data_IF_240367152238
#
_entry.id   IF_240367152238
#
_cell.length_a   1.000
_cell.length_b   1.000
_cell.length_c   1.000
_cell.angle_alpha   90.00
_cell.angle_beta   90.00
_cell.angle_gamma   90.00
#
_symmetry.space_group_name_H-M   'P 1'
#
loop_
_entity.id
_entity.type
_entity.pdbx_description
1 polymer ?
#
# COMPACT_ATOMS: atom_id res chain seq x y z
N UNK A 1 28.75 -28.04 -2.91
CA UNK A 1 28.07 -27.48 -4.16
C UNK A 1 26.68 -27.99 -4.44
N UNK A 2 25.56 -27.50 -4.46
CA UNK A 2 24.09 -27.35 -4.68
C UNK A 2 23.50 -27.65 -5.62
N UNK A 3 24.37 -28.66 -6.57
CA UNK A 3 24.48 -28.96 -8.07
C UNK A 3 23.34 -30.47 -7.95
N UNK A 4 22.63 -30.71 -6.87
CA UNK A 4 21.74 -32.16 -6.73
C UNK A 4 20.55 -31.70 -7.40
N UNK A 5 20.50 -32.45 -8.23
CA UNK A 5 18.69 -32.31 -9.05
C UNK A 5 17.89 -32.54 -7.86
N UNK A 6 16.55 -31.77 -8.43
CA UNK A 6 15.36 -31.52 -7.60
C UNK A 6 14.58 -33.33 -7.82
N UNK A 7 13.93 -33.12 -6.23
CA UNK A 7 13.45 -34.85 -5.47
C UNK A 7 11.79 -34.69 -6.31
N UNK A 8 11.83 -35.22 -7.59
CA UNK A 8 10.55 -35.01 -8.34
C UNK A 8 8.99 -35.97 -7.04
N UNK A 9 9.69 -36.98 -6.65
CA UNK A 9 9.24 -37.68 -5.43
C UNK A 9 8.48 -36.91 -4.47
N UNK A 10 9.48 -36.15 -3.69
CA UNK A 10 8.78 -34.32 -3.00
C UNK A 10 8.07 -33.83 -3.67
N UNK A 11 8.29 -33.44 -4.98
CA UNK A 11 7.31 -32.67 -5.25
C UNK A 11 6.25 -33.39 -5.88
N UNK A 12 6.03 -34.60 -5.40
CA UNK A 12 4.37 -35.04 -5.72
C UNK A 12 4.16 -35.96 -4.15
N UNK A 13 5.24 -35.26 -3.08
CA UNK A 13 4.43 -35.57 -1.96
C UNK A 13 4.56 -37.18 -1.58
N UNK A 14 5.53 -37.91 -2.15
CA UNK A 14 5.80 -39.32 -2.24
C UNK A 14 7.13 -40.05 -1.58
N UNK A 15 8.31 -38.87 -1.49
CA UNK A 15 9.13 -39.08 -0.62
C UNK A 15 9.59 -39.08 0.53
N UNK A 16 9.57 -40.93 0.87
CA UNK A 16 10.06 -41.27 2.55
C UNK A 16 11.35 -41.14 3.00
N UNK A 17 11.97 -40.44 1.76
CA UNK A 17 13.46 -40.69 2.65
C UNK A 17 14.15 -39.31 3.52
N UNK A 18 12.77 -38.37 3.53
CA UNK A 18 12.45 -37.34 4.38
C UNK A 18 13.68 -36.05 4.15
N UNK A 19 14.05 -35.75 5.03
CA UNK A 19 15.51 -34.63 5.17
C UNK A 19 17.25 -35.59 5.18
N UNK A 20 16.89 -36.86 4.49
CA UNK A 20 18.33 -38.03 4.05
C UNK A 20 18.11 -37.70 2.52
N UNK A 21 17.16 -37.17 1.82
CA UNK A 21 16.89 -37.70 0.49
C UNK A 21 18.10 -37.16 -0.16
N UNK A 22 18.87 -37.76 -1.12
CA UNK A 22 19.90 -37.79 -1.88
C UNK A 22 19.82 -36.09 -2.64
N UNK A 23 18.83 -36.22 -2.82
CA UNK A 23 18.00 -34.83 -4.06
C UNK A 23 17.34 -34.05 -3.16
N UNK A 24 17.09 -32.36 -3.58
CA UNK A 24 16.83 -31.29 -3.07
C UNK A 24 15.83 -31.36 -3.10
N UNK A 25 14.91 -31.05 -1.43
CA UNK A 25 13.12 -30.34 -1.72
C UNK A 25 13.55 -29.30 -1.67
N UNK A 26 12.18 -28.99 -2.51
CA UNK A 26 12.16 -28.02 -2.35
C UNK A 26 10.63 -27.24 -1.74
N UNK A 27 10.59 -27.14 -0.72
CA UNK A 27 9.79 -26.63 0.10
C UNK A 27 9.18 -25.62 0.54
N UNK A 28 7.96 -25.05 0.01
CA UNK A 28 7.12 -23.81 0.52
C UNK A 28 7.40 -22.52 -0.26
N UNK A 29 6.82 -21.69 -0.73
CA UNK A 29 6.92 -20.94 -1.37
C UNK A 29 7.92 -19.69 -0.96
N UNK A 30 8.92 -19.40 -1.30
CA UNK A 30 9.87 -18.66 -1.66
C UNK A 30 9.83 -17.16 -2.48
N UNK A 31 10.12 -16.13 -1.67
CA UNK A 31 9.91 -14.95 -2.16
C UNK A 31 10.87 -14.36 -2.79
N UNK A 32 11.84 -14.32 -2.14
CA UNK A 32 13.33 -13.58 -2.31
C UNK A 32 14.16 -14.45 -2.05
N UNK A 33 14.59 -14.32 -3.27
CA UNK A 33 16.28 -15.11 -3.39
C UNK A 33 17.46 -14.83 -1.93
N UNK A 34 18.01 -16.49 -2.03
CA UNK A 34 19.45 -16.09 -1.30
C UNK A 34 20.37 -15.66 -1.66
N UNK A 35 20.75 -14.16 -1.17
CA UNK A 35 22.36 -13.73 -0.98
C UNK A 35 23.36 -14.85 -0.65
N UNK A 36 23.30 -15.51 -0.16
CA UNK A 36 24.53 -16.22 0.32
C UNK A 36 24.36 -17.50 -0.58
N UNK A 37 23.55 -18.22 -0.63
CA UNK A 37 23.39 -18.64 -2.25
C UNK A 37 23.84 -18.62 -3.40
N UNK A 38 23.48 -17.14 -3.76
CA UNK A 38 24.39 -16.71 -5.06
C UNK A 38 25.83 -16.66 -5.27
N UNK A 39 26.17 -16.66 -3.81
CA UNK A 39 27.84 -16.91 -3.10
C UNK A 39 28.52 -18.48 -3.24
N UNK A 40 27.40 -19.44 -3.11
CA UNK A 40 28.05 -20.70 -2.78
C UNK A 40 28.24 -20.72 -1.60
N UNK A 41 28.12 -19.79 -0.03
CA UNK A 41 28.08 -19.83 1.05
C UNK A 41 27.11 -20.32 2.30
N UNK A 42 25.84 -20.79 1.54
CA UNK A 42 24.91 -20.86 2.35
C UNK A 42 24.60 -22.47 2.68
N UNK A 43 25.24 -22.03 4.62
CA UNK A 43 24.74 -23.33 5.18
C UNK A 43 23.31 -24.36 5.07
N UNK A 44 22.64 -23.32 4.94
CA UNK A 44 21.07 -23.85 5.49
C UNK A 44 20.80 -25.40 4.29
N UNK A 45 21.35 -25.11 3.40
CA UNK A 45 20.83 -25.71 2.33
C UNK A 45 19.58 -26.09 1.60
N UNK A 46 18.21 -26.84 1.44
CA UNK A 46 16.89 -27.42 1.44
C UNK A 46 16.41 -26.55 2.45
N UNK A 47 17.14 -26.10 3.60
CA UNK A 47 16.10 -25.86 5.07
C UNK A 47 15.82 -24.05 4.87
N UNK A 48 16.86 -23.60 4.04
CA UNK A 48 16.94 -21.88 3.57
C UNK A 48 15.56 -21.47 3.81
N UNK A 49 14.99 -20.59 4.25
CA UNK A 49 14.32 -19.67 4.06
C UNK A 49 14.01 -18.66 2.66
N UNK A 50 15.34 -18.90 2.19
CA UNK A 50 15.07 -18.04 1.00
C UNK A 50 15.33 -18.78 -0.24
N UNK A 51 14.94 -18.36 -1.23
CA UNK A 51 15.12 -19.00 -2.67
C UNK A 51 16.27 -19.40 -3.11
N UNK A 52 16.97 -20.73 -3.56
CA UNK A 52 18.10 -21.21 -4.03
C UNK A 52 17.92 -21.29 -5.30
N UNK A 53 17.71 -20.18 -6.34
CA UNK A 53 17.01 -20.31 -7.70
C UNK A 53 17.14 -18.79 -8.10
N UNK A 54 18.26 -18.57 -9.20
CA UNK A 54 18.03 -17.20 -10.26
C UNK A 54 17.06 -16.77 -10.78
N UNK A 55 16.33 -15.98 -10.17
CA UNK A 55 15.74 -15.54 -10.42
C UNK A 55 15.79 -14.28 -10.68
N UNK A 56 15.68 -13.14 -11.62
CA UNK A 56 16.18 -11.48 -11.42
C UNK A 56 14.92 -10.63 -11.27
N UNK A 57 13.57 -11.15 -10.83
CA UNK A 57 12.44 -10.66 -10.36
C UNK A 57 12.62 -10.73 -8.78
N UNK A 58 12.67 -11.84 -8.01
CA UNK A 58 13.09 -12.07 -6.93
C UNK A 58 13.86 -11.40 -6.56
N UNK A 59 14.95 -10.75 -6.27
CA UNK A 59 16.24 -10.34 -6.31
C UNK A 59 15.92 -9.44 -5.62
N UNK A 60 16.78 -9.75 -4.31
CA UNK A 60 16.85 -8.89 -3.11
C UNK A 60 17.08 -6.93 -3.62
N UNK A 61 16.90 -5.92 -3.00
CA UNK A 61 16.99 -4.82 -3.22
C UNK A 61 18.56 -4.66 -2.79
N UNK A 62 18.97 -3.69 -4.14
CA UNK A 62 20.96 -2.88 -3.85
C UNK A 62 20.53 -2.17 -2.77
N UNK A 63 21.50 -2.77 -1.57
CA UNK A 63 21.86 -1.82 -0.24
C UNK A 63 22.35 -0.09 -0.97
N UNK A 64 23.36 -0.23 -1.73
CA UNK A 64 24.05 0.82 -1.90
C UNK A 64 22.87 1.83 -2.60
N UNK A 65 22.39 1.50 -3.81
CA UNK A 65 21.28 2.28 -4.58
C UNK A 65 20.57 2.60 -3.53
N UNK A 66 19.85 2.02 -2.56
CA UNK A 66 18.44 1.90 -1.64
C UNK A 66 19.01 3.06 -1.12
N UNK A 67 19.82 2.97 -0.90
CA UNK A 67 20.66 3.91 0.67
C UNK A 67 21.33 5.50 -0.06
N UNK A 68 22.34 5.18 -0.81
CA UNK A 68 22.79 6.28 -1.23
C UNK A 68 22.26 7.00 -2.79
N UNK A 69 21.33 5.73 -3.22
CA UNK A 69 20.52 6.74 -4.68
C UNK A 69 22.01 6.65 -5.78
N UNK A 70 22.60 5.46 -5.47
CA UNK A 70 24.24 5.24 -6.59
C UNK A 70 24.42 3.77 -6.36
N UNK A 71 24.17 2.81 -7.24
CA UNK A 71 25.08 1.84 -6.97
C UNK A 71 26.59 2.23 -8.68
N UNK A 72 27.45 1.65 -8.03
CA UNK A 72 28.80 1.82 -8.57
C UNK A 72 29.10 0.79 -9.57
N UNK A 73 28.33 -0.55 -9.53
CA UNK A 73 27.91 -1.59 -10.79
C UNK A 73 27.17 -1.07 -11.62
N UNK A 74 27.17 -1.48 -13.18
CA UNK A 74 26.68 -1.21 -13.43
C UNK A 74 25.67 -2.21 -13.99
N UNK A 75 25.93 -3.55 -14.26
CA UNK A 75 25.62 -4.87 -14.52
C UNK A 75 25.32 -5.21 -13.07
N UNK A 76 24.40 -4.47 -11.98
CA UNK A 76 23.93 -4.35 -10.71
C UNK A 76 23.04 -5.82 -10.89
N UNK A 77 23.18 -7.30 -9.88
CA UNK A 77 22.05 -8.36 -9.77
C UNK A 77 20.71 -7.94 -9.25
N UNK A 78 21.58 -7.13 -8.16
CA UNK A 78 20.05 -6.35 -7.17
C UNK A 78 19.26 -5.21 -8.02
N UNK A 79 17.69 -5.44 -7.38
CA UNK A 79 16.63 -4.27 -7.73
C UNK A 79 17.50 -3.20 -7.31
N UNK A 80 17.15 -2.09 -8.30
CA UNK A 80 17.18 -0.73 -8.05
C UNK A 80 16.37 -0.22 -8.06
N UNK A 81 15.62 0.06 -6.61
CA UNK A 81 14.11 0.54 -6.30
C UNK A 81 14.30 2.02 -6.12
N UNK A 82 14.07 2.85 -7.03
CA UNK A 82 13.97 4.10 -5.77
C UNK A 82 13.89 4.94 -4.89
N UNK A 83 14.30 4.81 -3.86
CA UNK A 83 13.60 5.45 -2.59
C UNK A 83 11.83 6.55 -2.82
N UNK A 84 12.13 6.85 -3.52
CA UNK A 84 11.05 8.03 -3.93
C UNK A 84 9.88 7.17 -4.24
N UNK A 85 9.79 6.19 -5.53
CA UNK A 85 8.88 5.55 -5.64
C UNK A 85 8.13 4.68 -4.82
N UNK A 86 8.89 4.19 -3.62
CA UNK A 86 8.49 3.42 -2.34
C UNK A 86 7.94 4.04 -1.70
N UNK A 87 7.49 5.81 -1.60
CA UNK A 87 6.64 6.50 -0.64
C UNK A 87 5.34 6.17 -1.62
N UNK A 88 4.65 5.62 -0.83
CA UNK A 88 2.89 5.83 -1.61
C UNK A 88 2.47 7.03 -1.12
N UNK A 89 1.73 7.16 -2.13
CA UNK A 89 0.56 8.74 -2.17
C UNK A 89 -0.27 8.80 -1.48
N UNK A 90 -0.66 10.33 -0.51
CA UNK A 90 -1.33 10.32 0.40
C UNK A 90 -2.33 10.57 0.47
N UNK A 91 -2.87 9.06 0.94
CA UNK A 91 -4.88 9.10 0.92
C UNK A 91 -5.24 10.25 1.25
N UNK A 92 -4.90 11.15 2.14
CA UNK A 92 -5.40 12.08 2.38
C UNK A 92 -5.21 13.27 1.30
N UNK A 93 -4.39 13.47 0.88
CA UNK A 93 -3.92 14.66 -0.21
C UNK A 93 -4.71 13.74 -1.38
N UNK A 94 -5.03 12.67 -2.10
CA UNK A 94 -5.62 12.49 -2.82
C UNK A 94 -7.10 12.73 -2.64
N UNK A 95 -7.65 12.66 -1.54
CA UNK A 95 -8.79 13.03 -1.28
C UNK A 95 -9.31 14.91 -1.20
N UNK A 96 -8.10 15.64 -1.80
CA UNK A 96 -7.78 17.13 -1.66
C UNK A 96 -7.24 17.26 -0.61
N UNK A 97 -7.58 17.32 0.39
CA UNK A 97 -6.63 17.69 1.48
C UNK A 97 -5.38 17.35 2.46
N UNK A 98 -5.08 17.17 2.80
CA UNK A 98 -3.91 17.04 3.98
C UNK A 98 -3.86 17.63 4.81
N UNK A 99 -3.39 17.18 6.37
CA UNK A 99 -3.55 17.82 7.53
C UNK A 99 -2.29 18.18 8.06
N UNK A 100 -1.25 17.10 7.23
CA UNK A 100 0.37 17.36 7.29
C UNK A 100 1.30 18.60 6.55
N UNK A 101 0.61 18.77 5.38
CA UNK A 101 0.83 19.59 4.28
C UNK A 101 1.77 19.34 3.62
N UNK A 102 3.09 20.38 3.13
CA UNK A 102 4.14 19.69 2.62
C UNK A 102 5.22 19.07 3.84
N UNK A 103 5.05 18.82 5.09
CA UNK A 103 5.67 18.15 6.18
C UNK A 103 5.21 16.50 6.22
N UNK A 104 4.34 15.95 4.93
CA UNK A 104 3.60 14.66 5.18
C UNK A 104 4.73 13.44 4.63
N UNK A 105 5.11 12.85 5.54
CA UNK A 105 5.88 11.64 5.07
C UNK A 105 4.94 10.65 3.88
N UNK A 106 4.02 10.94 3.34
CA UNK A 106 3.57 10.49 1.95
C UNK A 106 3.48 11.04 0.63
N UNK A 107 3.76 10.65 -0.39
CA UNK A 107 3.88 11.45 -1.47
C UNK A 107 3.03 12.29 -1.94
N UNK A 108 2.91 13.72 -2.31
CA UNK A 108 1.63 14.68 -2.69
C UNK A 108 1.92 14.78 -3.98
N UNK A 109 1.38 13.98 -5.18
CA UNK A 109 1.47 13.96 -6.14
C UNK A 109 0.07 14.89 -6.26
N UNK A 110 0.77 16.17 -6.96
CA UNK A 110 -0.78 17.37 -7.26
C UNK A 110 -1.16 17.06 -8.92
N UNK A 111 -2.45 16.63 -8.53
CA UNK A 111 -2.89 16.37 -9.80
C UNK A 111 -3.94 17.26 -10.63
N UNK A 112 -4.76 17.98 -11.50
CA UNK A 112 -5.71 19.04 -11.62
C UNK A 112 -6.81 17.86 -11.29
N UNK A 113 -7.77 18.73 -10.70
CA UNK A 113 -9.00 18.04 -10.92
C UNK A 113 -10.26 18.44 -11.70
N UNK A 114 -10.84 17.40 -12.27
CA UNK A 114 -12.07 17.31 -13.35
C UNK A 114 -12.75 18.64 -12.80
N UNK A 115 -13.19 19.72 -13.50
CA UNK A 115 -14.34 20.66 -12.66
C UNK A 115 -15.79 20.12 -12.86
N UNK A 116 -15.82 19.15 -14.40
CA UNK A 116 -17.08 18.47 -14.55
C UNK A 116 -17.49 17.42 -13.65
N UNK A 117 -16.92 16.95 -13.26
CA UNK A 117 -17.01 15.51 -12.40
C UNK A 117 -17.02 16.38 -10.72
N UNK A 118 -16.64 17.72 -10.45
CA UNK A 118 -16.87 18.02 -9.14
C UNK A 118 -17.87 18.99 -9.26
N UNK A 119 -18.78 19.38 -10.17
CA UNK A 119 -19.94 19.51 -10.47
C UNK A 119 -20.91 18.78 -10.78
N UNK A 120 -20.83 17.42 -10.70
CA UNK A 120 -21.43 16.08 -10.11
C UNK A 120 -21.45 15.39 -12.00
N UNK A 121 -21.22 15.48 -12.78
CA UNK A 121 -21.11 14.69 -14.23
C UNK A 121 -20.18 15.09 -14.95
N UNK A 122 -19.13 13.57 -15.23
CA UNK A 122 -17.72 14.00 -16.38
C UNK A 122 -18.25 13.28 -17.46
N UNK A 123 -18.72 13.88 -18.75
CA UNK A 123 -18.80 12.77 -20.08
C UNK A 123 -17.81 12.06 -20.07
N UNK A 124 -16.36 12.22 -20.02
CA UNK A 124 -15.37 10.90 -19.83
C UNK A 124 -15.42 10.12 -19.14
N UNK A 125 -16.03 10.12 -17.72
CA UNK A 125 -15.92 8.80 -17.07
C UNK A 125 -14.89 8.91 -16.37
N UNK A 126 -14.15 7.36 -16.29
CA UNK A 126 -13.54 6.85 -15.24
C UNK A 126 -12.06 6.98 -16.45
N UNK A 127 -12.07 7.58 -17.21
CA UNK A 127 -11.25 7.44 -18.24
C UNK A 127 -10.64 9.21 -18.42
N UNK A 128 -11.50 9.75 -17.79
CA UNK A 128 -10.88 11.25 -17.95
C UNK A 128 -9.81 11.75 -17.74
N UNK A 129 -8.80 12.49 -18.38
CA UNK A 129 -7.64 12.93 -18.34
C UNK A 129 -7.37 14.09 -16.53
N UNK A 130 -8.42 14.39 -16.41
CA UNK A 130 -8.10 14.96 -14.78
C UNK A 130 -8.96 14.05 -13.60
N UNK A 131 -8.25 14.56 -12.98
CA UNK A 131 -8.40 13.83 -11.76
C UNK A 131 -9.68 13.71 -10.88
N UNK A 132 -10.15 12.54 -10.89
CA UNK A 132 -12.07 12.57 -10.33
C UNK A 132 -11.43 11.92 -8.62
N UNK A 133 -11.56 12.90 -7.91
CA UNK A 133 -11.67 12.46 -6.73
C UNK A 133 -12.80 11.35 -6.14
N UNK A 134 -12.43 10.63 -5.51
CA UNK A 134 -12.61 9.16 -4.52
C UNK A 134 -13.51 9.48 -3.07
N UNK A 135 -14.40 9.77 -3.15
CA UNK A 135 -15.20 10.63 -1.96
C UNK A 135 -15.58 9.52 -1.05
N UNK A 136 -15.86 8.26 -1.46
CA UNK A 136 -16.13 7.22 -0.93
C UNK A 136 -15.34 6.39 -0.18
N UNK A 137 -15.08 6.05 0.98
CA UNK A 137 -14.34 5.06 1.93
C UNK A 137 -14.61 3.45 1.06
N UNK A 138 -13.36 2.90 0.67
CA UNK A 138 -14.02 1.63 0.31
C UNK A 138 -14.95 0.45 1.10
N UNK A 139 -15.95 1.01 1.21
CA UNK A 139 -16.97 -0.32 1.69
C UNK A 139 -16.52 -1.52 1.13
N UNK A 140 -15.95 -3.13 2.13
CA UNK A 140 -15.59 -3.76 1.85
C UNK A 140 -17.25 -4.71 1.13
N UNK A 141 -17.01 -5.57 -0.09
CA UNK A 141 -17.80 -6.15 -0.81
C UNK A 141 -19.24 -6.81 0.02
N UNK A 142 -20.26 -6.39 -1.05
CA UNK A 142 -21.21 -7.26 -0.89
C UNK A 142 -22.40 -6.59 -1.49
N UNK A 143 -23.20 -7.06 -2.63
CA UNK A 143 -24.05 -6.55 -3.37
C UNK A 143 -25.56 -6.18 -2.02
N UNK A 144 -25.70 -4.92 -2.36
CA UNK A 144 -27.12 -4.69 -1.86
C UNK A 144 -28.06 -4.20 -2.81
N UNK A 145 -29.15 -4.67 -2.58
CA UNK A 145 -30.31 -4.19 -3.73
C UNK A 145 -30.92 -2.52 -3.40
N UNK A 146 -32.26 -2.34 -4.51
CA UNK A 146 -32.55 -1.03 -4.14
C UNK A 146 -32.79 -0.49 -2.97
N UNK A 147 -32.69 0.60 -2.61
CA UNK A 147 -33.50 0.98 -1.50
C UNK A 147 -35.07 1.89 -1.76
N UNK A 148 -35.71 1.09 -0.36
CA UNK A 148 -37.33 1.60 -0.33
C UNK A 148 -37.47 3.22 0.15
N UNK A 149 -38.16 3.51 -1.08
CA UNK A 149 -38.74 5.13 -0.28
C UNK A 149 -39.20 5.42 0.53
N UNK A 150 -38.83 6.37 1.16
CA UNK A 150 -40.05 7.14 2.37
C UNK A 150 -41.18 7.53 2.39
N UNK A 151 -42.39 6.70 2.54
CA UNK A 151 -43.41 6.85 3.31
C UNK A 151 -43.28 8.04 4.24
N UNK A 152 -44.19 9.18 3.80
CA UNK A 152 -44.59 9.78 5.22
C UNK A 152 -45.37 9.52 6.52
N UNK A 153 -45.02 10.17 7.73
CA UNK A 153 -46.40 9.92 8.60
C UNK A 153 -45.76 11.53 9.57
N UNK A 154 -46.56 12.31 10.25
CA UNK A 154 -46.39 12.87 11.10
C UNK A 154 -46.52 12.68 12.50
N UNK A 155 -46.13 13.58 13.67
CA UNK A 155 -46.92 13.68 14.57
C UNK A 155 -45.82 14.29 15.68
N UNK A 156 -46.65 15.77 16.10
CA UNK A 156 -45.39 16.59 17.32
C UNK A 156 -46.15 16.08 18.55
N UNK A 157 -44.90 16.29 19.07
CA UNK A 157 -44.91 17.17 20.98
C UNK A 157 -43.83 18.07 20.93
N UNK A 158 -44.42 19.00 22.16
CA UNK A 158 -43.67 20.29 22.38
C UNK A 158 -42.87 20.43 23.15
N UNK A 159 -41.87 21.56 23.71
CA UNK A 159 -40.97 21.78 24.24
C UNK A 159 -40.88 21.76 25.94
N UNK A 160 -39.58 21.80 26.33
CA UNK A 160 -38.81 22.71 27.66
C UNK A 160 -37.43 22.52 28.11
N UNK A 161 -37.61 23.79 28.98
CA UNK A 161 -36.57 24.10 29.31
C UNK A 161 -34.84 23.73 29.99
N UNK A 162 -34.08 24.62 29.61
CA UNK A 162 -32.70 24.66 30.42
C UNK A 162 -31.98 23.94 31.81
N UNK A 163 -31.09 23.12 32.02
CA UNK A 163 -30.25 22.64 32.74
C UNK A 163 -28.69 22.83 32.83
N UNK A 164 -27.97 23.85 33.22
CA UNK A 164 -26.32 23.83 32.72
C UNK A 164 -25.93 22.94 33.97
N UNK A 165 -24.53 22.01 33.29
CA UNK A 165 -23.61 21.59 34.09
C UNK A 165 -22.86 21.85 33.43
N UNK A 166 -21.52 22.49 34.22
CA UNK A 166 -20.11 22.58 33.56
C UNK A 166 -19.73 21.18 34.17
N UNK A 167 -18.92 21.20 32.72
CA UNK A 167 -17.76 20.04 32.94
C UNK A 167 -16.32 20.92 32.15
N UNK A 168 -15.84 20.74 33.45
CA UNK A 168 -14.05 22.01 32.60
C UNK A 168 -13.08 20.80 32.38
N UNK A 169 -12.02 22.14 31.38
CA UNK A 169 -11.20 21.25 30.67
C UNK A 169 -10.88 21.00 29.85
N UNK A 170 -10.10 22.03 29.04
CA UNK A 170 -8.54 22.15 28.21
C UNK A 170 -8.21 21.40 27.09
N UNK A 171 -8.73 21.63 25.79
CA UNK A 171 -7.70 22.29 25.23
C UNK A 171 -8.27 22.70 23.75
N UNK A 172 -9.12 23.71 23.65
CA UNK A 172 -9.84 24.00 22.84
C UNK A 172 -8.75 25.18 21.69
N UNK A 173 -7.41 24.35 21.45
CA UNK A 173 -7.07 25.34 20.19
C UNK A 173 -7.77 25.52 19.30
N UNK A 174 -8.00 27.16 18.81
CA UNK A 174 -8.97 27.51 17.68
C UNK A 174 -8.86 26.57 16.32
N UNK A 175 -9.42 25.77 16.27
CA UNK A 175 -9.41 25.20 14.72
C UNK A 175 -10.63 25.94 14.15
N UNK A 176 -10.67 27.08 13.84
CA UNK A 176 -11.47 27.83 12.52
C UNK A 176 -10.60 26.61 11.22
N UNK A 177 -11.13 26.63 10.21
CA UNK A 177 -10.42 25.88 8.57
C UNK A 177 -9.36 26.92 8.55
N UNK A 178 -8.35 26.24 8.10
CA UNK A 178 -6.54 26.63 7.78
C UNK A 178 -7.31 27.49 7.05
N UNK A 179 -6.33 28.89 6.61
CA UNK A 179 -6.61 29.84 5.81
C UNK A 179 -6.08 29.36 4.69
N UNK A 180 -7.01 29.27 3.14
CA UNK A 180 -6.36 28.77 1.36
C UNK A 180 -5.08 29.13 1.52
N UNK A 181 -4.87 30.43 2.08
CA UNK A 181 -3.22 30.59 1.86
C UNK A 181 -2.17 29.90 2.53
N UNK A 182 -2.52 28.96 3.44
CA UNK A 182 -1.59 27.88 4.42
C UNK A 182 -1.91 26.51 3.57
N UNK A 183 -3.14 26.13 2.57
CA UNK A 183 -3.59 25.25 1.94
C UNK A 183 -2.44 25.23 0.71
N UNK A 184 -1.39 24.31 1.14
CA UNK A 184 -0.09 24.74 0.12
C UNK A 184 -0.96 23.73 -1.38
N UNK A 185 -2.06 23.53 -1.09
CA UNK A 185 -2.23 22.43 -2.68
C UNK A 185 -2.60 23.36 -3.77
N UNK A 186 -2.69 24.67 -3.43
CA UNK A 186 -2.98 25.50 -4.91
C UNK A 186 -1.80 26.82 -4.77
N UNK A 187 -0.91 26.75 -5.68
CA UNK A 187 -0.42 27.97 -6.64
C UNK A 187 -0.32 27.48 -8.04
#
# INVERSE_FOLDING_TARGET
ESGAAVCEFFLKAACGKGGMCPFRHISGEKTVVCKHWLRGLCKKGDQCEFLHEYDMTKMPECYFYSKFGECSNKECPFLHIDPESKIKDCPWYDRGFCKHGPLCRHRHTRRVICVNYLVGFCPEGPTCKFMHPRFELPMGTTEQPPLPQPTQTQQKRTPQVIGVMQSQNNNSGNRGPRPLEQVTCYK
#
